data_IF_515972650808
#
_entry.id   IF_515972650808
#
_cell.length_a   1.000
_cell.length_b   1.000
_cell.length_c   1.000
_cell.angle_alpha   90.00
_cell.angle_beta   90.00
_cell.angle_gamma   90.00
#
_symmetry.space_group_name_H-M   'P 1'
#
loop_
_entity.id
_entity.type
_entity.pdbx_description
1 polymer ?
#
# COMPACT_ATOMS: atom_id res chain seq x y z
N UNK A 1 59.22 33.51 14.35
CA UNK A 1 58.22 32.21 13.50
C UNK A 1 57.36 32.16 13.98
N UNK A 2 56.01 32.05 13.50
CA UNK A 2 55.49 30.93 12.18
C UNK A 2 55.84 30.18 12.34
N UNK A 3 55.01 28.92 12.93
CA UNK A 3 54.65 27.51 11.57
C UNK A 3 53.52 26.94 13.31
N UNK A 4 52.40 27.53 13.32
CA UNK A 4 51.65 26.59 13.73
C UNK A 4 49.87 27.22 12.99
N UNK A 5 50.08 27.37 11.84
CA UNK A 5 48.89 28.20 11.13
C UNK A 5 48.87 27.39 9.93
N UNK A 6 49.17 25.93 9.32
CA UNK A 6 49.26 25.96 8.42
C UNK A 6 48.53 24.26 8.09
N UNK A 7 48.03 23.76 9.15
CA UNK A 7 46.76 22.15 8.96
C UNK A 7 45.37 22.69 8.89
N UNK A 8 44.84 23.57 9.23
CA UNK A 8 43.29 24.04 9.35
C UNK A 8 42.89 24.10 7.93
N UNK A 9 42.92 23.64 6.54
CA UNK A 9 42.00 23.78 5.63
C UNK A 9 42.37 22.99 4.20
N UNK A 10 41.72 21.62 4.76
CA UNK A 10 41.41 21.03 3.86
C UNK A 10 40.47 19.21 4.28
N UNK A 11 39.07 19.54 4.33
CA UNK A 11 38.01 18.62 4.30
C UNK A 11 37.08 19.23 4.68
N UNK A 12 35.86 19.63 4.03
CA UNK A 12 34.91 19.33 4.06
C UNK A 12 33.74 20.05 3.54
N UNK A 13 33.63 20.45 2.52
CA UNK A 13 32.73 20.62 1.20
C UNK A 13 32.18 19.41 0.58
N UNK A 14 31.42 18.90 1.76
CA UNK A 14 30.16 17.86 0.99
C UNK A 14 29.14 18.71 1.86
N UNK A 15 28.34 18.42 0.94
CA UNK A 15 27.04 19.42 0.88
C UNK A 15 26.37 18.53 2.08
N UNK A 16 25.86 19.12 3.09
CA UNK A 16 24.81 18.48 4.38
C UNK A 16 23.89 17.87 3.53
N UNK A 17 24.20 16.71 3.57
CA UNK A 17 22.66 15.38 3.35
C UNK A 17 22.08 15.45 4.53
N UNK A 18 20.68 15.72 4.72
CA UNK A 18 20.17 15.41 5.20
C UNK A 18 19.90 14.28 5.83
N UNK A 19 19.83 13.32 6.94
CA UNK A 19 20.24 12.08 6.80
C UNK A 19 18.76 11.79 6.30
N UNK A 20 18.83 10.20 5.34
CA UNK A 20 18.40 9.72 4.62
C UNK A 20 16.85 9.65 5.22
N UNK A 21 15.43 10.52 4.49
CA UNK A 21 14.19 10.57 5.43
C UNK A 21 13.29 9.57 4.99
N UNK A 22 13.40 8.78 6.21
CA UNK A 22 12.32 7.10 6.15
C UNK A 22 10.75 8.31 5.86
N UNK A 23 10.74 9.17 6.36
CA UNK A 23 9.03 9.51 6.31
C UNK A 23 8.89 10.41 5.36
N UNK A 24 8.10 10.66 4.41
CA UNK A 24 7.69 11.74 3.39
C UNK A 24 5.96 11.98 3.30
N UNK A 25 5.80 13.20 3.72
CA UNK A 25 4.48 13.94 2.88
C UNK A 25 4.64 14.28 1.82
N UNK A 26 3.57 14.90 1.08
CA UNK A 26 3.43 15.20 -0.29
C UNK A 26 2.98 14.12 -1.64
N UNK A 27 2.36 15.10 -2.56
CA UNK A 27 2.09 14.50 -3.61
C UNK A 27 2.70 14.90 -5.14
N UNK A 28 3.93 15.61 -4.71
CA UNK A 28 4.58 15.80 -6.03
C UNK A 28 5.78 14.60 -6.18
N UNK A 29 6.13 14.51 -6.99
CA UNK A 29 7.18 13.58 -6.93
C UNK A 29 8.49 14.22 -7.54
N UNK A 30 8.56 15.01 -8.39
CA UNK A 30 9.78 16.07 -8.68
C UNK A 30 9.53 16.94 -8.10
N UNK A 31 11.09 17.70 -7.62
CA UNK A 31 11.11 18.69 -7.08
C UNK A 31 10.82 20.15 -8.42
N UNK A 32 9.83 20.81 -7.35
CA UNK A 32 9.07 22.07 -8.05
C UNK A 32 9.98 23.18 -8.77
N UNK A 33 10.35 22.83 -10.02
CA UNK A 33 11.26 24.14 -10.67
C UNK A 33 9.84 24.49 -11.59
N UNK A 34 10.10 26.00 -12.12
CA UNK A 34 9.03 26.54 -12.79
C UNK A 34 9.07 25.82 -14.05
N UNK A 35 9.64 25.47 -15.03
CA UNK A 35 9.94 23.99 -15.90
C UNK A 35 8.57 23.28 -15.48
N UNK A 36 8.62 22.35 -14.64
CA UNK A 36 7.97 21.43 -14.43
C UNK A 36 6.83 21.89 -13.52
N UNK A 37 6.87 22.58 -12.99
CA UNK A 37 5.48 23.55 -12.35
C UNK A 37 4.55 23.69 -13.19
N UNK A 38 5.01 24.32 -14.33
CA UNK A 38 4.33 24.58 -15.86
C UNK A 38 3.71 23.08 -16.58
N UNK A 39 4.79 22.31 -16.76
CA UNK A 39 4.34 20.72 -17.55
C UNK A 39 3.23 20.14 -16.25
N UNK A 40 3.32 20.31 -15.17
CA UNK A 40 2.34 19.56 -13.95
C UNK A 40 1.14 20.09 -14.49
N UNK A 41 1.11 21.58 -14.02
CA UNK A 41 -0.13 22.75 -14.37
C UNK A 41 -0.76 22.09 -15.64
N UNK A 42 -0.53 22.35 -17.03
CA UNK A 42 -1.14 21.89 -18.52
C UNK A 42 -1.42 20.31 -17.99
N UNK A 43 -0.57 19.10 -17.09
CA UNK A 43 -0.68 17.77 -17.74
C UNK A 43 -2.16 17.75 -16.50
N UNK A 44 -2.47 18.52 -15.45
CA UNK A 44 -3.12 18.31 -14.53
C UNK A 44 -4.32 17.62 -15.26
N UNK A 45 -5.30 19.02 -15.56
CA UNK A 45 -6.88 18.42 -16.25
C UNK A 45 -6.08 17.34 -17.03
N UNK A 46 -5.47 17.09 -18.19
CA UNK A 46 -5.40 15.83 -18.59
C UNK A 46 -5.51 14.35 -18.29
N UNK A 47 -4.49 14.48 -17.14
CA UNK A 47 -4.14 13.72 -16.21
C UNK A 47 -5.62 13.00 -15.14
N UNK A 48 -6.17 14.34 -14.94
CA UNK A 48 -7.51 14.25 -14.17
C UNK A 48 -8.90 13.04 -15.19
N UNK A 49 -8.83 13.55 -16.42
CA UNK A 49 -9.57 12.84 -17.33
C UNK A 49 -8.94 11.58 -18.02
N UNK A 50 -7.67 11.78 -17.79
CA UNK A 50 -7.27 10.22 -18.20
C UNK A 50 -7.07 9.58 -16.92
N UNK A 51 -7.39 9.86 -15.92
CA UNK A 51 -7.55 9.00 -14.13
C UNK A 51 -9.15 8.49 -14.34
N UNK A 52 -9.77 8.96 -14.88
CA UNK A 52 -11.39 8.70 -14.68
C UNK A 52 -11.48 7.57 -15.58
N UNK A 53 -10.84 7.96 -17.17
CA UNK A 53 -11.27 7.05 -17.93
C UNK A 53 -10.17 5.71 -17.50
N UNK A 54 -9.20 5.74 -17.01
CA UNK A 54 -8.57 4.35 -16.17
C UNK A 54 -9.53 3.95 -15.13
N UNK A 55 -9.89 4.49 -14.55
CA UNK A 55 -10.74 3.86 -13.12
C UNK A 55 -12.35 3.29 -13.75
N UNK A 56 -12.73 3.95 -14.39
CA UNK A 56 -13.96 3.27 -15.56
C UNK A 56 -13.59 1.98 -16.21
N UNK A 57 -12.55 2.09 -16.68
CA UNK A 57 -12.14 0.62 -17.44
C UNK A 57 -11.62 0.07 -16.48
N UNK A 58 -11.46 0.14 -15.36
CA UNK A 58 -10.50 -0.91 -14.25
C UNK A 58 -11.67 -1.26 -13.66
N UNK A 59 -12.81 -0.37 -13.24
CA UNK A 59 -14.11 -1.14 -12.68
C UNK A 59 -14.97 -1.85 -13.66
N UNK A 60 -15.28 -1.37 -15.04
CA UNK A 60 -15.94 -2.44 -15.76
C UNK A 60 -15.88 -3.35 -16.21
N UNK A 61 -14.28 -3.73 -16.29
CA UNK A 61 -13.90 -4.62 -16.76
C UNK A 61 -13.41 -5.75 -16.11
N UNK A 62 -13.85 -7.02 -16.65
CA UNK A 62 -13.19 -8.37 -15.52
C UNK A 62 -11.97 -8.45 -15.46
N UNK A 63 -11.36 -9.02 -14.30
CA UNK A 63 -10.20 -9.17 -13.27
C UNK A 63 -9.21 -9.56 -14.67
N UNK A 64 -9.57 -10.68 -15.45
CA UNK A 64 -8.96 -11.21 -16.53
C UNK A 64 -8.97 -10.53 -17.85
N UNK A 65 -9.27 -9.34 -17.76
CA UNK A 65 -8.68 -8.31 -19.01
C UNK A 65 -8.05 -7.55 -18.85
N UNK A 66 -7.82 -6.88 -17.22
CA UNK A 66 -7.22 -5.88 -16.95
C UNK A 66 -5.92 -5.76 -16.71
N UNK A 67 -5.17 -7.27 -16.74
CA UNK A 67 -3.49 -6.72 -17.09
C UNK A 67 -3.90 -6.26 -19.23
N UNK A 68 -3.91 -6.78 -20.08
CA UNK A 68 -4.15 -6.19 -21.54
C UNK A 68 -4.44 -5.02 -21.23
N UNK A 69 -5.66 -4.32 -20.56
CA UNK A 69 -5.81 -2.99 -20.69
C UNK A 69 -4.93 -2.01 -20.10
N UNK A 70 -4.18 -2.75 -19.08
CA UNK A 70 -2.73 -1.82 -18.31
C UNK A 70 -2.08 -0.97 -19.43
N UNK A 71 -1.26 -1.57 -20.11
CA UNK A 71 -0.78 -1.12 -20.72
C UNK A 71 -1.14 -0.19 -22.07
N UNK A 72 -2.50 -0.46 -22.65
CA UNK A 72 -3.01 -0.21 -23.38
C UNK A 72 -3.54 1.95 -22.83
N UNK A 73 -3.40 1.62 -21.88
CA UNK A 73 -4.05 2.91 -21.11
C UNK A 73 -2.26 3.64 -20.60
N UNK A 74 -1.18 3.07 -20.90
CA UNK A 74 -0.04 3.67 -20.40
C UNK A 74 0.41 3.17 -19.27
N UNK A 75 0.06 2.28 -18.48
CA UNK A 75 0.58 1.68 -17.59
C UNK A 75 1.82 0.10 -17.47
N UNK A 76 1.91 0.02 -16.49
CA UNK A 76 3.02 -0.83 -17.08
C UNK A 76 2.76 -2.40 -15.65
N UNK A 77 2.74 -3.15 -15.44
CA UNK A 77 2.30 -4.12 -14.36
C UNK A 77 3.49 -5.48 -15.09
N UNK A 78 4.29 -5.28 -14.01
CA UNK A 78 5.73 -6.51 -14.01
C UNK A 78 5.23 -7.04 -12.78
N UNK A 79 5.70 -8.94 -13.34
CA UNK A 79 5.56 -9.42 -12.55
C UNK A 79 6.85 -10.58 -12.05
N UNK A 80 7.38 -10.73 -11.11
CA UNK A 80 8.66 -11.57 -10.76
C UNK A 80 8.56 -12.36 -10.08
N UNK A 81 9.37 -13.97 -9.83
CA UNK A 81 8.49 -14.78 -9.12
C UNK A 81 8.07 -15.81 -9.98
N UNK A 82 7.73 -17.35 -9.22
CA UNK A 82 6.52 -17.97 -9.49
C UNK A 82 5.02 -18.00 -8.96
N UNK A 83 3.83 -17.76 -9.78
CA UNK A 83 2.64 -17.88 -9.48
C UNK A 83 2.65 -18.55 -8.41
N UNK A 84 2.16 -18.51 -6.93
CA UNK A 84 1.82 -20.14 -6.31
C UNK A 84 0.87 -20.40 -7.02
N UNK A 85 0.48 -21.89 -7.15
CA UNK A 85 -0.88 -22.64 -7.22
C UNK A 85 -2.04 -22.40 -6.39
N UNK A 86 -3.15 -22.30 -6.99
CA UNK A 86 -4.62 -22.52 -6.27
C UNK A 86 -4.79 -23.40 -5.36
N UNK A 87 -4.94 -23.27 -4.26
CA UNK A 87 -5.64 -24.55 -3.20
C UNK A 87 -6.34 -24.88 -4.07
N UNK A 88 -6.20 -26.55 -3.65
CA UNK A 88 -6.69 -27.68 -4.54
C UNK A 88 -8.21 -27.73 -3.34
N UNK A 89 -8.82 -27.65 -3.87
CA UNK A 89 -10.12 -28.20 -2.76
C UNK A 89 -10.14 -29.26 -2.09
N UNK A 90 -9.68 -29.94 -3.01
CA UNK A 90 -9.40 -31.26 -2.39
C UNK A 90 -8.41 -31.37 -0.86
N UNK A 91 -7.72 -30.35 -0.72
CA UNK A 91 -6.66 -30.69 0.51
C UNK A 91 -7.59 -30.14 1.71
N UNK A 92 -8.46 -30.12 2.24
CA UNK A 92 -9.47 -29.28 3.19
C UNK A 92 -8.62 -28.43 4.40
N UNK A 93 -8.03 -27.22 3.38
CA UNK A 93 -7.17 -26.43 4.27
C UNK A 93 -7.39 -25.13 3.99
N UNK A 94 -7.46 -24.39 5.11
CA UNK A 94 -6.99 -22.88 5.05
C UNK A 94 -6.81 -22.11 3.92
N UNK A 95 -6.94 -20.89 3.34
CA UNK A 95 -6.35 -20.69 1.96
C UNK A 95 -4.73 -19.80 2.37
N UNK A 96 -4.20 -19.23 1.56
CA UNK A 96 -2.99 -18.98 1.44
C UNK A 96 -2.96 -17.54 2.15
N UNK A 97 -2.22 -17.13 2.99
CA UNK A 97 -1.99 -15.59 3.63
C UNK A 97 -0.89 -15.20 2.53
N UNK A 98 -1.21 -13.64 1.98
CA UNK A 98 -0.16 -13.47 1.26
C UNK A 98 -0.12 -12.36 1.97
N UNK A 99 1.58 -12.22 2.08
CA UNK A 99 2.10 -11.37 3.34
C UNK A 99 3.04 -10.63 2.52
N UNK A 100 2.40 -8.92 2.21
CA UNK A 100 2.39 -7.56 1.07
C UNK A 100 3.37 -6.78 1.92
N UNK A 101 4.14 -6.29 1.27
CA UNK A 101 5.27 -4.64 1.47
C UNK A 101 3.72 -3.93 1.14
N UNK A 102 3.79 -2.74 1.98
CA UNK A 102 2.91 -1.82 1.89
C UNK A 102 3.20 -0.42 0.79
N UNK A 103 2.68 -0.43 0.05
CA UNK A 103 3.32 0.90 -1.21
C UNK A 103 2.20 1.73 -1.61
N UNK A 104 0.80 1.25 -1.59
CA UNK A 104 -0.02 1.98 -1.77
C UNK A 104 -1.52 1.72 -1.71
N UNK A 105 -2.50 2.31 -1.82
CA UNK A 105 -3.72 1.92 -1.03
C UNK A 105 -3.91 0.44 -2.47
N UNK A 106 -3.13 0.74 -3.32
CA UNK A 106 -3.32 -0.45 -4.32
C UNK A 106 -2.84 -1.57 -4.59
N UNK A 107 -2.03 -1.81 -3.64
CA UNK A 107 -1.37 -2.90 -3.54
C UNK A 107 -2.00 -4.34 -3.45
N UNK A 108 -3.30 -4.28 -2.98
CA UNK A 108 -3.92 -5.59 -2.78
C UNK A 108 -4.47 -6.16 -4.16
N UNK A 109 -5.21 -4.86 -4.50
CA UNK A 109 -5.97 -4.93 -6.02
C UNK A 109 -4.74 -5.46 -7.06
N UNK A 110 -3.86 -4.84 -6.95
CA UNK A 110 -2.18 -5.11 -7.73
C UNK A 110 -2.03 -6.72 -7.85
N UNK A 111 -1.79 -7.15 -6.60
CA UNK A 111 -1.73 -8.75 -6.71
C UNK A 111 -2.91 -9.89 -6.62
N UNK A 112 -3.96 -8.63 -6.70
CA UNK A 112 -5.42 -10.17 -6.75
C UNK A 112 -5.40 -9.62 -8.46
N UNK A 113 -5.01 -9.12 -9.29
CA UNK A 113 -4.88 -8.81 -10.99
C UNK A 113 -3.67 -9.91 -11.04
N UNK A 114 -2.80 -9.96 -10.41
CA UNK A 114 -1.57 -10.59 -10.98
C UNK A 114 -1.64 -12.54 -10.53
N UNK A 115 -2.81 -12.56 -9.84
CA UNK A 115 -3.44 -13.93 -9.54
C UNK A 115 -4.24 -14.36 -10.31
N UNK A 116 -5.25 -13.60 -10.78
CA UNK A 116 -6.14 -13.99 -11.52
C UNK A 116 -7.21 -15.03 -10.56
N UNK A 117 -7.49 -14.63 -9.41
CA UNK A 117 -8.23 -15.39 -8.36
C UNK A 117 -9.01 -14.68 -7.22
N UNK A 118 -9.90 -14.91 -6.63
CA UNK A 118 -10.36 -14.55 -5.41
C UNK A 118 -9.39 -14.12 -4.43
N UNK A 119 -9.66 -12.62 -3.87
CA UNK A 119 -8.05 -12.66 -3.12
C UNK A 119 -9.13 -11.34 -1.96
N UNK A 120 -9.08 -11.99 -0.85
CA UNK A 120 -9.59 -11.06 0.14
C UNK A 120 -8.90 -9.93 0.29
N UNK A 121 -8.57 -8.87 0.98
CA UNK A 121 -8.00 -7.82 1.57
C UNK A 121 -7.99 -7.25 2.84
N UNK A 122 -7.24 -7.50 4.37
CA UNK A 122 -7.38 -7.19 5.19
C UNK A 122 -6.83 -5.37 5.25
N UNK A 123 -7.32 -4.78 5.98
CA UNK A 123 -7.28 -2.94 5.75
C UNK A 123 -7.46 -2.66 7.52
N UNK A 124 -6.90 -1.75 8.00
CA UNK A 124 -6.53 -0.47 9.17
C UNK A 124 -7.48 0.11 9.20
N UNK A 125 -7.91 0.82 7.81
CA UNK A 125 -7.91 2.44 7.65
C UNK A 125 -8.13 2.44 6.36
N UNK A 126 -9.32 1.62 5.76
CA UNK A 126 -9.70 2.39 4.21
C UNK A 126 -11.28 2.94 4.60
N UNK A 127 -11.17 4.15 4.01
CA UNK A 127 -12.52 4.84 3.48
C UNK A 127 -13.90 4.18 3.53
N UNK A 128 -15.11 4.52 3.47
CA UNK A 128 -16.37 3.67 3.07
C UNK A 128 -16.19 3.78 1.58
N UNK A 129 -15.95 4.94 1.03
CA UNK A 129 -15.88 5.09 -0.28
C UNK A 129 -15.00 4.50 -0.86
N UNK A 130 -13.83 4.63 -0.77
CA UNK A 130 -12.67 3.52 -0.70
C UNK A 130 -13.24 1.64 -1.01
N UNK A 131 -13.57 1.73 0.12
CA UNK A 131 -14.82 -0.09 0.45
C UNK A 131 -15.35 -0.15 -0.80
N UNK A 132 -16.64 1.05 -0.34
CA UNK A 132 -17.23 0.94 -1.79
C UNK A 132 -16.89 0.80 -3.64
N UNK A 133 -16.36 1.30 -3.61
CA UNK A 133 -15.59 1.45 -4.98
C UNK A 133 -14.08 -0.13 -5.35
N UNK A 134 -14.38 -0.78 -4.48
CA UNK A 134 -13.08 -1.61 -4.11
C UNK A 134 -13.59 -2.83 -4.84
N UNK A 135 -12.84 -3.28 -6.11
CA UNK A 135 -13.26 -4.04 -7.28
C UNK A 135 -12.89 -5.58 -6.65
N UNK A 136 -12.27 -5.52 -5.17
CA UNK A 136 -12.13 -6.81 -4.85
C UNK A 136 -12.52 -6.93 -3.29
N UNK A 137 -12.85 -7.50 -2.46
CA UNK A 137 -13.38 -7.52 -1.06
C UNK A 137 -12.65 -7.47 0.06
N UNK A 138 -13.24 -6.12 0.62
CA UNK A 138 -12.17 -5.82 1.65
C UNK A 138 -12.50 -6.31 3.20
N UNK A 139 -11.86 -6.33 4.09
CA UNK A 139 -12.22 -6.65 5.87
C UNK A 139 -11.37 -5.65 6.16
N UNK A 140 -12.21 -4.71 6.97
CA UNK A 140 -12.24 -3.68 8.33
C UNK A 140 -11.32 -4.36 9.40
N UNK A 141 -10.16 -4.20 9.84
CA UNK A 141 -9.35 -4.22 10.92
C UNK A 141 -9.59 -3.24 12.10
N UNK A 142 -10.20 -3.60 13.52
CA UNK A 142 -10.34 -2.67 14.64
C UNK A 142 -9.42 -2.01 15.40
N UNK A 143 -8.12 -2.74 15.23
CA UNK A 143 -6.96 -2.78 15.55
C UNK A 143 -7.03 -3.36 17.47
N UNK A 144 -8.14 -3.85 17.36
CA UNK A 144 -7.99 -5.17 18.55
C UNK A 144 -7.64 -6.44 17.72
N UNK A 145 -6.36 -6.54 18.42
CA UNK A 145 -5.71 -8.08 18.57
C UNK A 145 -6.44 -8.99 18.24
N UNK A 146 -7.21 -9.22 19.25
CA UNK A 146 -8.25 -10.57 19.70
C UNK A 146 -8.94 -10.37 18.50
N UNK A 147 -9.79 -9.23 17.90
CA UNK A 147 -10.81 -9.38 17.24
C UNK A 147 -10.35 -9.30 15.81
N UNK A 148 -9.24 -8.62 16.07
CA UNK A 148 -8.67 -8.85 14.30
C UNK A 148 -8.08 -10.28 13.77
N UNK A 149 -7.64 -11.08 14.98
CA UNK A 149 -7.15 -12.21 14.82
C UNK A 149 -8.68 -13.32 14.15
N UNK A 150 -9.42 -13.22 15.19
CA UNK A 150 -10.34 -13.64 14.93
C UNK A 150 -11.41 -13.83 13.47
N UNK A 151 -11.44 -12.52 12.73
CA UNK A 151 -11.69 -12.05 12.06
C UNK A 151 -11.09 -12.88 10.72
N UNK A 152 -9.42 -12.83 10.87
CA UNK A 152 -8.57 -12.99 9.52
C UNK A 152 -8.30 -14.75 9.32
N UNK A 153 -8.47 -14.98 10.74
CA UNK A 153 -9.02 -16.92 10.58
C UNK A 153 -10.16 -16.98 9.86
N UNK A 154 -11.13 -16.32 10.20
CA UNK A 154 -12.22 -16.37 9.42
C UNK A 154 -12.45 -16.43 8.42
N UNK A 155 -11.54 -15.42 7.81
CA UNK A 155 -11.90 -15.16 6.20
C UNK A 155 -10.77 -16.11 5.50
N UNK A 156 -9.32 -16.86 6.60
CA UNK A 156 -8.70 -17.89 5.49
C UNK A 156 -9.53 -19.02 5.42
N UNK A 157 -10.45 -19.19 6.88
CA UNK A 157 -11.10 -20.62 6.19
C UNK A 157 -11.88 -20.51 5.03
N UNK A 158 -12.34 -19.26 4.31
CA UNK A 158 -12.82 -19.39 2.92
C UNK A 158 -12.26 -19.25 1.85
N UNK A 159 -10.71 -18.80 1.81
CA UNK A 159 -9.99 -18.78 0.91
C UNK A 159 -8.70 -17.48 1.22
N UNK A 160 -8.39 -17.53 0.05
CA UNK A 160 -7.08 -16.89 0.20
C UNK A 160 -7.47 -15.23 0.45
N UNK A 161 -6.03 -14.91 1.11
CA UNK A 161 -6.13 -13.33 2.13
C UNK A 161 -4.80 -12.50 1.68
N UNK A 162 -5.12 -11.37 1.77
CA UNK A 162 -3.42 -10.39 1.99
C UNK A 162 -3.66 -9.48 2.56
N UNK A 163 -2.34 -9.43 3.76
CA UNK A 163 -2.55 -8.45 4.86
C UNK A 163 -0.62 -7.69 4.54
N UNK A 164 -0.89 -6.84 4.58
CA UNK A 164 0.10 -5.40 5.08
C UNK A 164 0.50 -5.53 6.27
N UNK A 165 1.74 -6.08 7.06
CA UNK A 165 1.99 -6.28 8.28
C UNK A 165 2.76 -4.80 8.76
N UNK A 166 3.01 -4.19 7.61
CA UNK A 166 3.72 -2.42 8.07
C UNK A 166 2.34 -1.95 8.64
N UNK A 167 1.17 -2.16 8.61
CA UNK A 167 -0.43 -1.48 8.62
C UNK A 167 -0.05 0.39 8.51
N UNK A 168 0.81 0.76 7.25
CA UNK A 168 0.57 2.13 6.65
C UNK A 168 1.30 1.79 5.57
N UNK A 169 1.37 2.44 4.46
CA UNK A 169 2.19 2.82 3.13
C UNK A 169 3.65 3.23 3.77
N UNK A 170 4.78 2.74 2.98
CA UNK A 170 5.97 3.21 2.71
C UNK A 170 6.37 3.60 1.67
N UNK A 171 6.37 4.91 1.06
CA UNK A 171 7.02 5.08 -0.65
C UNK A 171 8.37 5.02 -0.81
N UNK A 172 9.19 5.18 0.57
CA UNK A 172 10.67 5.08 0.21
C UNK A 172 11.11 3.31 0.71
N UNK A 173 12.57 3.60 -0.15
CA UNK A 173 13.57 1.80 -0.28
C UNK A 173 13.59 1.60 1.59
N UNK A 174 12.30 1.39 2.36
CA UNK A 174 12.44 1.28 3.52
C UNK A 174 11.16 0.07 3.60
N UNK A 175 11.40 -0.88 4.50
CA UNK A 175 10.29 -1.35 5.11
C UNK A 175 9.98 -1.10 6.38
N UNK A 176 8.52 -0.82 6.82
CA UNK A 176 8.35 -0.63 8.35
C UNK A 176 8.41 -2.04 9.33
N UNK A 177 8.34 -1.85 10.71
CA UNK A 177 8.29 -3.35 11.51
C UNK A 177 7.36 -3.89 11.07
N UNK A 178 7.43 -5.16 10.97
CA UNK A 178 5.75 -5.98 10.55
C UNK A 178 5.29 -6.47 11.87
N UNK A 179 4.33 -6.29 11.94
CA UNK A 179 3.32 -6.83 13.22
C UNK A 179 3.09 -8.60 13.47
N UNK A 180 3.94 -8.74 14.44
CA UNK A 180 4.05 -10.46 14.46
C UNK A 180 2.53 -11.24 13.94
N UNK A 181 1.24 -10.78 13.99
CA UNK A 181 -0.14 -11.37 14.44
C UNK A 181 -0.55 -12.28 13.04
N UNK A 182 -0.32 -11.84 11.78
CA UNK A 182 -0.09 -12.66 10.70
C UNK A 182 0.86 -14.00 11.03
N UNK A 183 1.54 -14.01 11.43
CA UNK A 183 2.52 -15.57 11.57
C UNK A 183 2.06 -16.26 12.74
N UNK A 184 0.98 -15.87 13.47
CA UNK A 184 0.05 -16.66 14.82
C UNK A 184 -1.09 -17.55 13.91
N UNK A 185 -1.37 -16.92 12.60
CA UNK A 185 -3.01 -17.25 12.47
C UNK A 185 -2.55 -18.53 11.48
N UNK A 186 -1.60 -18.73 10.41
CA UNK A 186 -1.44 -19.51 9.41
C UNK A 186 0.20 -19.95 9.21
N UNK A 187 0.85 -21.12 8.88
CA UNK A 187 1.70 -21.63 8.54
C UNK A 187 1.68 -21.47 6.81
N UNK A 188 0.77 -21.01 5.99
CA UNK A 188 0.42 -20.73 4.65
C UNK A 188 0.85 -19.48 4.07
N UNK A 189 2.51 -19.18 4.56
CA UNK A 189 2.90 -17.48 4.34
C UNK A 189 3.61 -17.75 3.07
N UNK A 190 3.06 -16.67 2.26
CA UNK A 190 3.38 -16.57 0.93
C UNK A 190 4.09 -15.08 0.80
N UNK A 191 5.35 -14.77 1.12
CA UNK A 191 5.80 -13.54 1.08
C UNK A 191 5.76 -12.61 -0.68
N UNK A 192 5.39 -11.39 -0.57
CA UNK A 192 4.82 -10.34 -1.77
C UNK A 192 5.38 -9.44 -1.66
N UNK A 193 6.88 -8.61 -2.33
CA UNK A 193 7.28 -7.75 -2.71
C UNK A 193 6.46 -6.66 -3.24
N UNK A 194 6.22 -5.54 -3.18
CA UNK A 194 5.73 -4.39 -4.12
C UNK A 194 6.21 -3.32 -4.01
N UNK A 195 6.30 -2.98 -5.42
CA UNK A 195 6.80 -1.65 -5.78
C UNK A 195 6.06 -0.79 -6.83
N UNK A 196 6.13 0.51 -6.57
CA UNK A 196 5.43 1.21 -7.44
C UNK A 196 6.39 2.06 -8.11
N UNK A 197 6.16 2.89 -9.21
CA UNK A 197 7.30 4.02 -9.97
C UNK A 197 6.38 5.03 -10.44
N UNK A 198 6.03 6.35 -10.46
CA UNK A 198 5.57 7.42 -11.07
C UNK A 198 6.23 8.11 -11.15
N UNK A 199 5.85 9.28 -11.94
CA UNK A 199 6.49 10.50 -13.02
C UNK A 199 6.21 11.70 -12.08
N UNK A 200 4.90 12.17 -12.10
CA UNK A 200 4.08 13.34 -11.36
C UNK A 200 4.06 13.41 -9.83
N UNK A 201 2.96 12.31 -9.56
CA UNK A 201 2.26 12.15 -8.76
C UNK A 201 2.02 10.82 -7.60
N UNK A 202 2.61 11.52 -6.27
CA UNK A 202 2.72 9.92 -5.29
C UNK A 202 1.45 9.38 -5.42
N UNK A 203 1.48 8.24 -4.83
CA UNK A 203 -0.01 7.94 -4.93
C UNK A 203 -0.41 7.45 -3.17
N UNK A 204 0.02 8.20 -2.37
CA UNK A 204 0.45 7.88 -1.07
C UNK A 204 0.64 9.27 -0.08
N UNK A 205 -0.63 9.48 0.32
CA UNK A 205 -0.21 11.00 1.64
C UNK A 205 -0.54 10.54 2.77
N UNK A 206 0.17 11.34 3.93
CA UNK A 206 -0.15 10.77 5.50
C UNK A 206 -1.12 12.09 5.98
N UNK A 207 -1.45 13.17 5.21
CA UNK A 207 -2.07 14.47 6.51
C UNK A 207 -3.26 14.75 4.81
N UNK A 208 -3.22 14.01 3.69
CA UNK A 208 -4.37 14.27 3.11
C UNK A 208 -5.43 13.30 3.03
N UNK A 209 -6.43 13.79 2.28
CA UNK A 209 -7.49 12.16 1.76
C UNK A 209 -7.23 11.42 1.00
N UNK A 210 -7.45 10.27 1.92
CA UNK A 210 -6.82 8.93 1.43
C UNK A 210 -6.90 8.32 -0.18
N UNK A 211 -8.49 8.71 -0.05
CA UNK A 211 -9.40 8.56 -0.72
C UNK A 211 -9.06 9.01 -2.06
N UNK A 212 -8.24 10.02 -2.45
CA UNK A 212 -7.31 10.61 -3.61
C UNK A 212 -6.33 9.76 -4.11
N UNK A 213 -5.86 8.98 -3.12
CA UNK A 213 -4.54 8.39 -3.54
C UNK A 213 -4.62 7.66 -4.70
N UNK A 214 -5.27 6.64 -5.10
CA UNK A 214 -5.73 5.86 -6.62
C UNK A 214 -5.78 6.77 -7.74
N UNK A 215 -6.96 7.74 -7.50
CA UNK A 215 -6.48 9.26 -8.44
C UNK A 215 -5.50 9.36 -8.93
N UNK A 216 -4.60 10.23 -7.89
CA UNK A 216 -3.22 10.70 -7.98
C UNK A 216 -2.34 9.64 -8.89
N UNK A 217 -2.04 8.37 -8.52
CA UNK A 217 -1.55 7.29 -8.68
C UNK A 217 -2.02 7.29 -10.44
N UNK A 218 -3.57 7.24 -10.77
CA UNK A 218 -3.87 7.17 -12.35
C UNK A 218 -3.92 8.18 -13.10
N UNK A 219 -3.26 9.56 -12.85
CA UNK A 219 -2.64 10.50 -13.15
C UNK A 219 -1.47 10.83 -14.02
N UNK A 220 -0.53 9.34 -13.20
CA UNK A 220 0.55 9.61 -13.95
C UNK A 220 0.69 9.55 -15.65
N UNK A 221 1.23 9.88 -16.43
CA UNK A 221 1.38 9.49 -17.63
C UNK A 221 1.76 7.73 -17.70
N UNK A 222 2.72 7.78 -17.06
CA UNK A 222 3.32 6.61 -17.27
C UNK A 222 3.32 5.79 -16.00
N UNK A 223 2.72 4.95 -15.18
CA UNK A 223 2.28 4.76 -13.84
C UNK A 223 3.26 3.09 -14.12
N UNK A 224 4.20 2.89 -13.19
CA UNK A 224 4.37 1.20 -13.25
C UNK A 224 4.01 0.55 -11.96
N UNK A 225 3.66 -0.90 -11.50
CA UNK A 225 3.49 -1.36 -10.27
C UNK A 225 4.64 -2.91 -10.77
N UNK A 226 5.01 -2.82 -10.11
CA UNK A 226 5.87 -4.64 -9.65
C UNK A 226 5.08 -5.21 -8.85
N UNK A 227 5.21 -6.67 -8.80
CA UNK A 227 4.92 -7.78 -8.04
C UNK A 227 5.87 -9.03 -7.67
N UNK A 228 6.52 -9.18 -7.30
CA UNK A 228 7.46 -10.38 -6.48
C UNK A 228 7.43 -10.98 -5.94
N UNK A 229 6.68 -12.30 -6.27
CA UNK A 229 6.44 -13.37 -5.07
C UNK A 229 7.82 -13.97 -4.87
N UNK A 230 8.03 -14.13 -3.79
CA UNK A 230 8.47 -15.37 -2.95
C UNK A 230 8.59 -16.58 -2.62
N UNK A 231 8.77 -17.68 -2.63
CA UNK A 231 8.89 -18.88 -1.84
C UNK A 231 7.93 -19.25 -1.08
N UNK A 232 6.75 -19.91 -0.66
CA UNK A 232 6.00 -20.30 0.52
C UNK A 232 6.98 -20.11 0.79
N UNK A 233 6.92 -19.91 2.80
CA UNK A 233 7.79 -20.31 3.88
C UNK A 233 7.55 -21.60 4.48
N UNK A 234 8.43 -22.38 4.26
CA UNK A 234 8.53 -23.90 4.46
C UNK A 234 8.11 -23.35 6.35
N UNK A 235 7.19 -25.07 6.44
CA UNK A 235 6.98 -24.89 8.05
C UNK A 235 8.07 -25.01 9.22
N UNK A 236 9.09 -24.91 8.91
CA UNK A 236 10.65 -25.03 9.81
C UNK A 236 10.58 -23.84 10.05
N UNK A 237 10.20 -22.27 9.27
CA UNK A 237 10.44 -21.26 9.29
C UNK A 237 9.08 -20.55 9.69
N UNK A 238 8.32 -21.62 9.98
CA UNK A 238 7.03 -20.50 10.80
C UNK A 238 6.64 -21.47 11.98
N UNK A 239 5.59 -20.51 12.95
CA UNK A 239 5.45 -21.53 13.96
C UNK A 239 4.54 -22.34 14.16
N UNK A 240 4.33 -23.11 13.22
CA UNK A 240 4.23 -24.72 13.23
C UNK A 240 5.96 -25.65 13.38
N UNK A 241 7.09 -24.92 12.81
CA UNK A 241 8.53 -25.40 13.10
C UNK A 241 8.86 -24.80 14.60
N UNK A 242 8.05 -24.50 15.43
CA UNK A 242 8.50 -23.74 17.08
C UNK A 242 9.53 -22.56 16.48
N UNK A 243 8.94 -21.60 15.81
CA UNK A 243 9.49 -20.15 15.74
C UNK A 243 8.34 -19.74 16.69
N UNK A 244 8.90 -18.34 16.93
CA UNK A 244 8.36 -17.36 17.81
C UNK A 244 7.58 -16.63 16.52
N UNK A 245 6.56 -15.97 16.39
CA UNK A 245 5.26 -15.02 15.74
C UNK A 245 6.50 -14.12 15.45
N UNK A 246 7.25 -13.67 16.03
CA UNK A 246 8.08 -12.61 15.91
C UNK A 246 9.43 -12.86 15.01
N UNK A 247 9.58 -13.68 15.28
CA UNK A 247 11.04 -14.47 14.76
C UNK A 247 10.57 -14.63 12.97
N UNK A 248 9.57 -14.88 12.80
CA UNK A 248 8.58 -15.44 11.43
C UNK A 248 8.74 -13.96 10.77
N UNK A 249 8.13 -12.99 11.48
CA UNK A 249 7.45 -11.84 11.19
C UNK A 249 8.83 -10.91 10.76
N UNK A 250 10.23 -10.72 11.50
CA UNK A 250 11.48 -10.09 11.02
C UNK A 250 12.00 -11.29 9.50
N UNK A 251 12.17 -12.34 10.30
CA UNK A 251 12.35 -13.21 9.04
C UNK A 251 11.97 -12.86 7.48
N UNK A 252 9.99 -13.03 7.70
CA UNK A 252 9.52 -12.30 6.67
C UNK A 252 9.94 -10.90 5.84
N UNK A 253 9.64 -10.37 6.83
CA UNK A 253 10.72 -8.36 6.15
C UNK A 253 11.98 -8.84 5.61
N UNK A 254 13.10 -9.55 6.46
CA UNK A 254 13.99 -9.65 5.82
C UNK A 254 14.35 -10.50 4.80
N UNK A 255 13.47 -10.83 4.12
CA UNK A 255 13.57 -11.45 3.01
C UNK A 255 13.12 -10.78 2.09
N UNK A 256 11.72 -10.21 1.88
CA UNK A 256 11.37 -9.08 1.81
C UNK A 256 12.20 -8.05 1.17
N UNK A 257 12.60 -7.34 2.35
CA UNK A 257 13.95 -6.31 2.22
C UNK A 257 14.94 -6.38 0.85
N UNK A 258 15.45 -7.95 1.54
CA UNK A 258 16.66 -8.53 0.83
C UNK A 258 16.57 -8.66 -0.86
N UNK A 259 15.00 -8.86 -1.42
CA UNK A 259 14.53 -8.95 -2.95
C UNK A 259 13.99 -8.23 -3.26
N UNK A 260 13.68 -7.35 -2.61
CA UNK A 260 12.94 -5.68 -3.03
C UNK A 260 14.26 -4.40 -3.15
N UNK A 261 15.55 -4.47 -2.31
CA UNK A 261 16.37 -3.69 -2.76
C UNK A 261 16.23 -2.56 -1.34
N UNK A 262 14.98 -2.89 -0.11
CA UNK A 262 14.30 -2.72 0.69
C UNK A 262 15.23 -2.34 2.02
N UNK A 263 15.82 -1.81 2.67
CA UNK A 263 16.18 -1.41 4.62
C UNK A 263 15.19 -1.47 5.26
N UNK A 264 14.93 -3.00 5.92
CA UNK A 264 14.53 -3.02 7.29
C UNK A 264 14.30 -2.00 8.31
N UNK A 265 13.50 -1.53 8.62
CA UNK A 265 13.52 -0.92 10.08
C UNK A 265 12.52 -1.38 10.65
N UNK A 266 12.73 -0.59 12.34
CA UNK A 266 12.17 -1.19 13.15
C UNK A 266 10.92 -0.17 13.77
N UNK A 267 10.85 1.01 12.77
CA UNK A 267 10.19 2.06 12.88
C UNK A 267 8.87 1.56 12.83
N UNK A 268 7.59 2.61 13.12
CA UNK A 268 6.20 1.37 13.47
C UNK A 268 5.51 3.16 12.78
N UNK A 269 4.17 2.37 12.49
CA UNK A 269 3.08 3.27 11.80
C UNK A 269 2.73 4.17 13.13
N UNK A 270 3.02 4.07 14.08
CA UNK A 270 2.52 4.77 15.14
C UNK A 270 3.47 6.13 14.69
N UNK A 271 4.79 5.85 15.13
CA UNK A 271 5.77 6.72 14.95
C UNK A 271 5.95 7.45 13.89
N UNK A 272 5.56 6.65 12.58
CA UNK A 272 5.08 7.14 11.04
C UNK A 272 4.39 8.80 11.59
N UNK A 273 3.29 8.32 11.99
CA UNK A 273 1.95 9.02 11.93
C UNK A 273 2.49 10.39 13.10
N UNK A 274 2.70 9.77 14.16
CA UNK A 274 3.23 11.07 14.64
C UNK A 274 4.16 11.99 14.58
N UNK A 275 5.28 11.61 13.74
CA UNK A 275 6.55 12.48 12.89
C UNK A 275 5.34 12.90 11.75
N UNK A 276 4.81 12.45 10.98
CA UNK A 276 4.20 13.01 10.06
C UNK A 276 2.80 13.88 10.13
N UNK A 277 1.99 13.78 10.91
CA UNK A 277 0.91 14.13 11.22
C UNK A 277 0.30 14.10 12.48
N UNK A 278 1.32 14.31 13.34
CA UNK A 278 1.23 14.67 14.76
C UNK A 278 -0.25 13.67 15.45
N UNK A 279 -0.23 12.59 15.00
CA UNK A 279 -1.04 11.84 15.45
C UNK A 279 -0.87 10.42 15.27
N UNK A 280 -1.52 9.35 16.64
CA UNK A 280 -1.31 7.86 16.00
C UNK A 280 -1.85 7.68 15.18
N UNK A 281 -2.09 8.21 13.89
CA UNK A 281 -2.61 7.26 12.70
C UNK A 281 -4.20 6.60 13.32
N UNK A 282 -4.93 7.19 14.57
CA UNK A 282 -6.24 6.64 14.55
C UNK A 282 -7.15 8.19 13.19
N UNK A 283 -8.12 7.64 12.74
CA UNK A 283 -9.19 8.41 12.56
C UNK A 283 -10.37 9.02 13.02
N UNK A 284 -10.52 10.23 13.70
CA UNK A 284 -11.51 10.43 14.18
C UNK A 284 -12.73 10.74 12.96
N UNK A 285 -13.58 10.02 12.72
CA UNK A 285 -14.23 9.62 11.66
C UNK A 285 -15.74 10.76 12.09
N UNK A 286 -15.78 12.01 12.20
CA UNK A 286 -16.70 12.92 12.36
C UNK A 286 -16.29 14.53 11.50
N UNK A 287 -16.58 14.72 10.26
CA UNK A 287 -16.85 15.67 9.99
C UNK A 287 -17.68 15.62 8.18
N UNK A 288 -16.91 14.64 7.60
CA UNK A 288 -17.05 14.95 6.02
C UNK A 288 -18.50 13.85 5.77
N UNK A 289 -18.60 12.89 6.29
CA UNK A 289 -19.71 11.60 6.48
C UNK A 289 -20.87 13.09 6.97
N UNK A 290 -20.96 13.05 8.06
CA UNK A 290 -22.08 14.34 8.29
C UNK A 290 -22.08 15.61 7.65
N UNK A 291 -21.53 16.16 6.65
CA UNK A 291 -21.96 17.16 5.93
C UNK A 291 -22.26 16.95 4.31
N UNK A 292 -22.05 15.50 4.16
CA UNK A 292 -22.94 14.86 2.82
C UNK A 292 -24.07 14.13 3.21
N UNK A 293 -24.11 13.73 4.31
CA UNK A 293 -25.80 12.67 5.17
C UNK A 293 -26.69 14.24 5.40
N UNK A 294 -25.68 15.56 6.07
CA UNK A 294 -26.53 16.75 5.88
C UNK A 294 -27.36 17.28 4.40
N UNK A 295 -26.42 17.33 3.31
CA UNK A 295 -26.89 17.40 1.83
C UNK A 295 -27.64 16.76 1.41
N UNK A 296 -27.73 15.09 1.88
CA UNK A 296 -28.58 14.04 1.06
C UNK A 296 -30.22 14.16 1.75
N UNK A 297 -29.67 14.20 2.85
CA UNK A 297 -30.96 14.18 3.96
C UNK A 297 -31.58 16.05 3.62
N UNK A 298 -31.13 16.85 3.48
CA UNK A 298 -31.48 18.16 2.81
C UNK A 298 -31.98 18.30 1.56
N UNK A 299 -31.58 17.01 0.53
CA UNK A 299 -32.11 16.99 -0.57
C UNK A 299 -33.47 16.11 -0.77
N UNK A 300 -33.44 15.28 -0.10
CA UNK A 300 -34.35 13.98 0.66
C UNK A 300 -35.93 14.96 1.07
N UNK A 301 -35.51 15.96 1.12
CA UNK A 301 -37.09 16.76 1.68
C UNK A 301 -37.38 17.66 0.53
N UNK A 302 -36.56 17.95 -0.68
CA UNK A 302 -37.60 18.53 -2.26
C UNK A 302 -37.80 17.38 -2.59
N UNK A 303 -37.72 16.31 -2.71
CA UNK A 303 -37.73 15.22 -3.34
C UNK A 303 -39.71 14.85 -2.87
N UNK A 304 -39.65 14.86 -1.86
CA UNK A 304 -40.66 13.98 -1.19
C UNK A 304 -42.35 15.41 -1.50
N UNK A 305 -41.90 16.58 -2.06
CA UNK A 305 -42.73 17.14 -2.26
C UNK A 305 -43.45 17.48 -3.71
N UNK A 306 -42.86 16.49 -4.31
CA UNK A 306 -43.10 16.22 -6.22
C UNK A 306 -43.50 14.76 -6.20
N UNK A 307 -43.72 14.05 -5.14
CA UNK A 307 -44.94 12.76 -5.58
C UNK A 307 -45.72 13.05 -4.42
#
# INVERSE_FOLDING_TARGET
GQNCAHLARAHSDQPFQPPPVVFHDGRLVPRPTPSTALLILLWFPLGVLLALVRIVVGISLPMSLIPYAIPILGGKLTVRGNLPPPVSDNAGGNGVLFVCTHRTLLDPLALAIVLQRRLTAVTYSLSRLSELLSPIPTVRLTRDRRVDANRIRHELEKGDLVVCPEGTTCREPYLLRFSALFAELTDRIVPVGINYRVGFFHATTARGYKAMDPIFFMMNPRPAYEVAFLDQLPAKLTCAGGKSPYEVANYTQSILGSAMGYKCTMLTRREKYQVLAGNDGSVSYSSYWEHILKIVRQKSWLWAQIH
#
